data_IF_820099984547
#
_entry.id   IF_820099984547
#
_cell.length_a   1.000
_cell.length_b   1.000
_cell.length_c   1.000
_cell.angle_alpha   90.00
_cell.angle_beta   90.00
_cell.angle_gamma   90.00
#
_symmetry.space_group_name_H-M   'P 1'
#
loop_
_entity.id
_entity.type
_entity.pdbx_description
1 polymer ?
#
# COMPACT_ATOMS: atom_id res chain seq x y z
N UNK A 1 0.41 -4.16 -3.53
CA UNK A 1 0.20 -4.00 -4.54
C UNK A 1 -0.19 -5.01 -4.90
N UNK A 2 -1.46 -5.01 -5.45
CA UNK A 2 -2.45 -6.21 -6.23
C UNK A 2 -2.32 -6.01 -8.22
N UNK A 3 -2.25 -6.89 -8.59
CA UNK A 3 -2.04 -6.65 -10.17
C UNK A 3 -2.71 -8.30 -10.68
N UNK A 4 -3.02 -8.04 -12.01
CA UNK A 4 -3.77 -8.98 -12.63
C UNK A 4 -2.90 -9.29 -13.78
N UNK A 5 -2.45 -10.37 -14.26
CA UNK A 5 -1.48 -10.42 -15.41
C UNK A 5 -2.38 -11.08 -16.68
N UNK A 6 -2.01 -11.28 -18.18
CA UNK A 6 -2.21 -12.33 -18.88
C UNK A 6 -3.40 -13.56 -18.23
N UNK A 7 -4.52 -13.89 -19.39
CA UNK A 7 -5.28 -15.04 -18.62
C UNK A 7 -5.81 -14.83 -17.37
N UNK A 8 -6.25 -13.38 -16.60
CA UNK A 8 -7.01 -13.08 -15.50
C UNK A 8 -6.56 -14.12 -14.52
N UNK A 9 -4.50 -13.97 -14.38
CA UNK A 9 -4.42 -14.09 -13.16
C UNK A 9 -4.12 -13.34 -12.37
N UNK A 10 -4.52 -13.83 -11.00
CA UNK A 10 -4.08 -12.32 -9.84
C UNK A 10 -2.74 -12.81 -8.96
N UNK A 11 -2.43 -11.72 -8.73
CA UNK A 11 -1.41 -11.83 -7.61
C UNK A 11 -1.50 -10.56 -6.89
N UNK A 12 -0.42 -10.33 -5.98
CA UNK A 12 0.05 -9.52 -5.19
C UNK A 12 0.83 -9.63 -4.46
N UNK A 13 1.52 -8.13 -3.67
CA UNK A 13 2.70 -8.16 -2.79
C UNK A 13 2.78 -7.07 -1.44
N UNK A 14 3.43 -7.35 -1.06
CA UNK A 14 3.57 -6.43 0.08
C UNK A 14 4.39 -5.07 -0.40
N UNK A 15 4.52 -4.05 -0.34
CA UNK A 15 5.10 -2.75 -1.19
C UNK A 15 5.21 -1.95 -0.05
N UNK A 16 6.39 -1.26 0.81
CA UNK A 16 6.39 -0.44 1.42
C UNK A 16 7.30 0.77 0.99
N UNK A 17 8.17 0.38 -0.12
CA UNK A 17 8.68 1.95 -0.86
C UNK A 17 8.11 2.04 -1.78
N UNK A 18 7.07 3.23 -1.14
CA UNK A 18 6.04 3.70 -2.34
C UNK A 18 5.93 5.11 -1.33
N UNK A 19 5.80 6.29 -2.35
CA UNK A 19 5.12 8.09 -1.52
C UNK A 19 4.12 8.14 -2.71
N UNK A 20 3.28 9.20 -2.25
CA UNK A 20 2.49 10.07 -3.05
C UNK A 20 3.63 10.83 -3.54
N UNK A 21 3.52 11.48 -4.82
CA UNK A 21 3.91 12.49 -5.04
C UNK A 21 3.48 14.21 -5.89
N UNK A 22 1.95 13.74 -6.01
CA UNK A 22 1.58 15.42 -6.64
C UNK A 22 0.07 14.61 -6.19
N UNK A 23 -0.49 16.09 -5.60
CA UNK A 23 -2.32 16.06 -6.39
C UNK A 23 -3.17 15.91 -7.37
N UNK A 24 -2.20 17.10 -8.18
CA UNK A 24 -3.22 17.73 -9.52
C UNK A 24 -2.00 17.10 -10.60
N UNK A 25 -2.35 15.85 -11.00
CA UNK A 25 -3.07 15.29 -10.90
C UNK A 25 -2.13 14.35 -9.65
N UNK A 26 -3.43 13.81 -9.08
CA UNK A 26 -3.08 12.65 -7.95
C UNK A 26 -2.41 11.18 -8.37
N UNK A 27 -0.88 11.38 -7.62
CA UNK A 27 0.02 10.58 -8.13
C UNK A 27 0.65 10.24 -6.80
N UNK A 28 0.98 8.65 -7.59
CA UNK A 28 2.58 7.88 -6.12
C UNK A 28 3.51 7.40 -7.29
N UNK A 29 4.18 7.40 -6.53
CA UNK A 29 5.58 6.57 -6.86
C UNK A 29 5.61 4.92 -6.40
N UNK A 30 5.64 4.22 -6.72
CA UNK A 30 6.18 2.79 -6.17
C UNK A 30 7.74 1.33 -6.71
N UNK A 31 8.12 1.35 -5.87
CA UNK A 31 9.25 0.52 -5.83
C UNK A 31 9.09 -0.73 -6.94
N UNK A 32 9.38 -1.42 -7.65
CA UNK A 32 8.97 -2.82 -7.76
C UNK A 32 9.93 -3.29 -8.11
N UNK A 33 10.92 -4.72 -7.82
CA UNK A 33 12.08 -5.46 -7.66
C UNK A 33 11.34 -6.28 -9.52
N UNK A 34 12.04 -6.33 -10.50
CA UNK A 34 12.16 -6.70 -11.99
C UNK A 34 12.27 -8.35 -11.78
N UNK A 35 12.74 -9.13 -11.03
CA UNK A 35 11.94 -10.48 -10.67
C UNK A 35 10.84 -10.96 -9.77
N UNK A 36 10.03 -10.01 -8.90
CA UNK A 36 8.64 -10.37 -9.07
C UNK A 36 7.68 -10.89 -9.92
N UNK A 37 6.56 -10.94 -9.53
CA UNK A 37 5.49 -11.62 -11.04
C UNK A 37 4.72 -10.21 -10.97
N UNK A 38 4.83 -9.51 -9.68
CA UNK A 38 3.92 -7.96 -9.63
C UNK A 38 4.71 -7.01 -10.95
N UNK A 39 6.16 -7.14 -11.20
CA UNK A 39 6.31 -6.68 -12.10
C UNK A 39 6.05 -6.53 -13.63
N UNK A 40 6.60 -8.05 -13.56
CA UNK A 40 5.76 -8.54 -15.17
C UNK A 40 4.27 -8.67 -15.60
N UNK A 41 3.16 -8.20 -14.39
CA UNK A 41 1.91 -7.84 -14.61
C UNK A 41 2.04 -6.54 -14.52
N UNK A 42 2.35 -5.45 -14.60
CA UNK A 42 2.80 -4.35 -14.43
C UNK A 42 3.03 -3.76 -15.69
N UNK A 43 4.09 -4.41 -15.86
CA UNK A 43 4.49 -4.16 -17.52
C UNK A 43 3.28 -4.75 -18.73
N UNK A 44 2.32 -5.81 -18.50
CA UNK A 44 1.44 -6.35 -19.23
C UNK A 44 0.13 -5.60 -19.22
N UNK A 45 0.19 -4.80 -18.38
CA UNK A 45 -1.26 -3.85 -17.79
C UNK A 45 -1.50 -2.75 -17.69
N UNK A 46 -0.40 -2.44 -17.32
CA UNK A 46 -0.21 -0.88 -16.84
C UNK A 46 -1.22 -0.70 -15.72
N UNK A 47 -1.40 -1.42 -15.01
CA UNK A 47 -2.68 -0.96 -13.93
C UNK A 47 -2.43 -2.18 -12.82
N UNK A 48 -2.71 -1.41 -11.44
CA UNK A 48 -2.67 -1.61 -10.14
C UNK A 48 -3.31 -1.16 -8.92
N UNK A 49 -3.95 -1.62 -7.67
CA UNK A 49 -4.59 -1.41 -6.83
C UNK A 49 -3.00 -1.07 -5.41
N UNK A 50 -3.59 -0.45 -4.69
CA UNK A 50 -2.56 -0.30 -3.48
C UNK A 50 -3.81 -0.55 -2.56
N UNK A 51 -3.52 -1.54 -1.53
CA UNK A 51 -4.57 -1.93 -0.26
C UNK A 51 -3.98 -1.69 0.63
N UNK A 52 -4.48 -1.06 1.99
CA UNK A 52 -3.92 -0.36 2.95
C UNK A 52 -4.46 -1.38 4.07
N UNK A 53 -3.68 -2.57 4.62
CA UNK A 53 -4.20 -3.50 5.62
C UNK A 53 -4.88 -2.85 6.55
N UNK A 54 -5.43 -4.09 7.23
CA UNK A 54 -5.27 -4.08 8.74
C UNK A 54 -4.31 -4.73 9.28
N UNK A 55 -3.98 -4.82 10.85
CA UNK A 55 -3.86 -5.68 11.65
C UNK A 55 -4.09 -6.81 11.66
N UNK A 56 -5.42 -7.43 11.34
CA UNK A 56 -5.77 -9.07 11.04
C UNK A 56 -5.43 -9.82 9.78
N UNK A 57 -4.87 -9.02 9.00
CA UNK A 57 -3.73 -9.21 7.31
C UNK A 57 -2.51 -9.59 7.87
N UNK A 58 -1.83 -9.76 9.30
CA UNK A 58 -0.50 -9.93 8.89
C UNK A 58 0.03 -10.60 8.63
N UNK A 59 -0.28 -11.98 8.60
CA UNK A 59 -0.06 -13.19 8.01
C UNK A 59 0.03 -12.97 6.63
N UNK A 60 -1.23 -12.22 6.21
CA UNK A 60 -1.10 -12.30 4.33
C UNK A 60 -0.17 -11.44 4.18
N UNK A 61 0.20 -10.26 4.75
CA UNK A 61 0.96 -9.16 4.74
C UNK A 61 1.97 -9.80 4.50
N UNK A 62 3.15 -10.88 5.54
CA UNK A 62 3.96 -11.33 5.71
C UNK A 62 4.18 -12.06 4.58
N UNK A 63 3.36 -13.25 4.58
CA UNK A 63 3.75 -13.78 3.29
C UNK A 63 3.45 -13.68 1.72
N UNK A 64 2.79 -12.18 1.27
CA UNK A 64 2.67 -11.61 0.00
C UNK A 64 4.41 -11.27 -0.33
N UNK A 65 5.20 -11.25 1.15
CA UNK A 65 6.29 -10.34 0.73
C UNK A 65 7.39 -11.46 0.87
N UNK A 66 7.23 -12.21 1.30
CA UNK A 66 8.29 -13.72 0.65
C UNK A 66 8.46 -14.26 -0.19
N UNK A 67 6.76 -15.07 -0.56
CA UNK A 67 6.52 -15.74 -1.30
C UNK A 67 6.28 -15.28 -2.51
N UNK A 68 6.76 -15.91 -3.98
CA UNK A 68 6.31 -14.95 -5.03
C UNK A 68 5.18 -15.97 -5.51
N UNK A 69 4.20 -14.93 -6.35
CA UNK A 69 3.07 -15.50 -6.81
C UNK A 69 3.29 -16.82 -8.24
N UNK A 70 4.87 -16.77 -8.11
CA UNK A 70 5.00 -17.53 -9.58
C UNK A 70 4.79 -19.21 -9.04
N UNK A 71 5.29 -19.51 -7.92
CA UNK A 71 5.42 -20.79 -7.27
C UNK A 71 4.03 -20.95 -6.26
N UNK A 72 3.44 -19.79 -5.78
CA UNK A 72 1.88 -20.16 -5.39
C UNK A 72 0.94 -19.34 -5.59
N UNK A 73 0.16 -20.18 -5.76
CA UNK A 73 -1.66 -18.43 -6.02
C UNK A 73 -1.79 -17.99 -4.69
N UNK A 74 -1.46 -16.79 -4.89
CA UNK A 74 -1.56 -16.56 -3.26
C UNK A 74 -2.74 -15.91 -2.94
N UNK A 75 -3.53 -15.48 -3.95
CA UNK A 75 -5.37 -15.20 -3.66
C UNK A 75 -5.87 -16.40 -3.08
N UNK A 76 -5.88 -17.56 -3.75
CA UNK A 76 -5.92 -19.21 -3.40
C UNK A 76 -5.97 -19.18 -2.08
N UNK A 77 -4.35 -19.27 -1.60
CA UNK A 77 -4.31 -19.34 -0.12
C UNK A 77 -4.15 -18.41 0.97
N UNK A 78 -4.34 -16.89 0.66
CA UNK A 78 -4.59 -15.77 1.45
C UNK A 78 -6.08 -15.92 1.64
N UNK A 79 -7.19 -16.13 1.13
CA UNK A 79 -8.28 -16.41 1.42
C UNK A 79 -9.04 -15.07 1.16
N UNK A 80 -8.24 -14.46 0.26
CA UNK A 80 -8.91 -12.86 0.55
C UNK A 80 -10.26 -12.93 -0.69
N UNK A 81 -11.22 -12.15 -0.19
CA UNK A 81 -12.21 -11.44 -1.09
C UNK A 81 -11.96 -10.69 -2.15
N UNK A 82 -12.14 -10.79 -3.13
CA UNK A 82 -11.88 -10.49 -4.25
C UNK A 82 -13.21 -9.22 -4.76
N UNK A 83 -13.20 -7.82 -4.57
CA UNK A 83 -13.97 -6.88 -4.59
C UNK A 83 -13.94 -6.33 -5.84
N UNK A 84 -15.29 -6.28 -6.93
CA UNK A 84 -15.17 -5.16 -8.42
C UNK A 84 -14.81 -3.94 -8.24
N UNK A 85 -13.84 -3.41 -9.46
CA UNK A 85 -13.11 -2.23 -9.31
C UNK A 85 -14.16 -1.72 -9.64
N UNK A 86 -13.64 -0.16 -9.81
CA UNK A 86 -14.99 0.83 -10.73
C UNK A 86 -14.38 1.36 -11.74
N UNK A 87 -12.54 1.54 -11.77
CA UNK A 87 -11.87 2.14 -13.37
C UNK A 87 -11.29 1.27 -14.07
N UNK A 88 -10.28 -0.05 -13.30
CA UNK A 88 -9.20 -0.88 -14.10
C UNK A 88 -9.77 -2.14 -13.92
N UNK A 89 -9.31 -3.03 -14.46
CA UNK A 89 -9.28 -4.92 -13.94
C UNK A 89 -9.06 -5.35 -13.07
N UNK A 90 -7.91 -4.51 -12.60
CA UNK A 90 -7.36 -5.36 -11.45
C UNK A 90 -8.48 -5.41 -10.10
N UNK A 91 -8.66 -6.54 -9.35
CA UNK A 91 -9.81 -6.01 -8.20
C UNK A 91 -9.42 -5.21 -6.92
N UNK A 92 -10.16 -5.15 -6.35
CA UNK A 92 -9.69 -4.58 -4.79
C UNK A 92 -9.78 -5.89 -3.75
N UNK A 93 -9.40 -5.62 -2.17
CA UNK A 93 -9.43 -6.40 -1.66
C UNK A 93 -10.32 -5.74 -0.56
N UNK A 94 -11.24 -6.67 -0.04
CA UNK A 94 -12.55 -6.38 0.75
C UNK A 94 -12.12 -6.27 2.19
N UNK A 95 -10.76 -7.08 2.75
CA UNK A 95 -10.56 -7.17 4.27
C UNK A 95 -9.79 -5.66 4.43
N UNK A 96 -9.40 -4.86 3.39
CA UNK A 96 -8.53 -3.94 3.57
C UNK A 96 -9.42 -2.81 4.01
N UNK A 97 -8.44 -1.71 4.73
CA UNK A 97 -9.22 -0.60 4.89
C UNK A 97 -9.61 0.63 4.17
N UNK A 98 -8.83 0.60 3.08
CA UNK A 98 -9.08 1.01 1.80
C UNK A 98 -8.03 0.37 0.19
N UNK A 99 -8.55 0.79 -0.71
CA UNK A 99 -8.01 0.46 -1.70
C UNK A 99 -8.12 1.65 -2.98
N UNK A 100 -7.03 1.83 -3.60
CA UNK A 100 -6.64 2.74 -4.71
C UNK A 100 -6.14 2.11 -5.99
N UNK A 101 -7.36 2.60 -7.09
CA UNK A 101 -7.14 2.02 -8.81
C UNK A 101 -6.20 2.81 -9.28
N UNK A 102 -5.42 2.27 -9.83
CA UNK A 102 -3.79 3.16 -10.63
C UNK A 102 -4.01 2.82 -11.92
N UNK A 103 -3.46 3.71 -13.25
CA UNK A 103 -3.06 3.57 -14.33
C UNK A 103 -1.37 3.68 -14.65
N UNK A 104 -0.63 3.06 -14.66
CA UNK A 104 0.75 3.54 -14.83
C UNK A 104 0.83 4.46 -15.60
N UNK A 105 1.57 5.48 -15.24
CA UNK A 105 1.58 6.42 -16.64
C UNK A 105 3.18 6.56 -16.80
N UNK A 106 3.81 6.10 -16.12
CA UNK A 106 5.41 6.76 -16.12
C UNK A 106 6.34 5.09 -15.87
N UNK A 107 7.47 4.69 -16.32
CA UNK A 107 8.15 3.74 -15.72
C UNK A 107 9.49 4.45 -15.68
N UNK A 108 10.17 4.60 -14.55
CA UNK A 108 11.62 4.96 -14.54
C UNK A 108 12.80 3.69 -13.77
N UNK A 109 13.28 3.90 -14.85
CA UNK A 109 14.45 3.04 -14.67
C UNK A 109 15.20 3.05 -13.49
N UNK A 110 15.50 2.34 -12.72
CA UNK A 110 16.11 2.59 -11.16
C UNK A 110 17.43 1.17 -11.09
N UNK A 111 18.23 1.15 -11.78
CA UNK A 111 19.06 -0.04 -11.69
C UNK A 111 18.93 -1.13 -12.19
N UNK A 112 19.61 -2.27 -11.92
CA UNK A 112 19.55 -3.56 -12.38
C UNK A 112 18.31 -3.96 -11.40
N UNK A 113 18.14 -4.22 -10.29
CA UNK A 113 17.21 -4.82 -9.61
C UNK A 113 15.98 -4.57 -9.15
N UNK A 114 15.48 -3.22 -9.34
CA UNK A 114 14.12 -2.75 -9.52
C UNK A 114 14.05 -1.62 -10.33
N UNK A 115 12.84 -1.01 -10.90
CA UNK A 115 12.16 0.11 -11.21
C UNK A 115 11.31 0.96 -10.74
N UNK A 116 11.22 2.44 -10.67
CA UNK A 116 9.58 3.14 -10.00
C UNK A 116 8.94 2.75 -10.86
N UNK A 117 7.04 2.84 -10.51
CA UNK A 117 6.00 3.19 -11.27
C UNK A 117 5.55 3.84 -10.58
N UNK A 118 5.04 4.75 -11.80
CA UNK A 118 4.46 5.99 -11.24
C UNK A 118 3.01 5.95 -11.54
N UNK A 119 2.18 5.60 -10.71
CA UNK A 119 0.52 5.60 -10.72
C UNK A 119 0.06 6.69 -10.51
N UNK A 120 -0.92 7.34 -11.49
CA UNK A 120 -1.97 7.92 -11.70
C UNK A 120 -3.36 7.39 -10.88
N UNK A 121 -3.95 7.81 -9.83
CA UNK A 121 -5.34 7.56 -9.23
C UNK A 121 -6.48 7.99 -10.26
N UNK A 122 -6.85 6.84 -10.23
CA UNK A 122 -8.66 6.69 -11.09
C UNK A 122 -9.87 6.72 -10.29
N UNK A 123 -9.60 5.78 -8.67
CA UNK A 123 -10.79 5.90 -8.07
C UNK A 123 -10.07 5.28 -6.60
N UNK A 124 -10.65 5.80 -6.01
CA UNK A 124 -10.52 5.43 -4.03
C UNK A 124 -11.82 5.14 -3.92
N UNK A 125 -11.31 3.94 -2.94
CA UNK A 125 -12.60 3.19 -1.83
C UNK A 125 -12.29 2.94 -0.73
N UNK A 126 -12.96 3.00 0.31
CA UNK A 126 -12.65 2.87 1.34
C UNK A 126 -13.78 2.49 2.11
N UNK A 127 -13.35 1.44 3.22
CA UNK A 127 -14.57 0.65 4.22
C UNK A 127 -15.14 1.73 5.16
N UNK A 128 -16.76 2.07 5.17
CA UNK A 128 -17.16 2.86 5.62
C UNK A 128 -17.00 2.46 7.29
N UNK A 129 -16.80 3.99 7.47
CA UNK A 129 -16.43 4.56 9.00
C UNK A 129 -14.64 3.86 9.40
N UNK A 130 -14.21 3.72 8.22
CA UNK A 130 -12.27 3.74 8.67
C UNK A 130 -11.91 4.68 8.60
N UNK A 131 -12.36 6.06 8.03
CA UNK A 131 -11.66 7.11 7.99
C UNK A 131 -12.65 8.64 8.04
N UNK A 132 -12.33 9.72 8.76
CA UNK A 132 -12.81 11.08 8.82
C UNK A 132 -12.18 12.11 7.79
N UNK A 133 -12.40 12.34 6.64
CA UNK A 133 -11.84 13.00 5.91
C UNK A 133 -10.60 12.02 5.49
N UNK A 134 -9.78 12.88 5.82
CA UNK A 134 -8.50 11.83 5.47
C UNK A 134 -7.71 11.44 6.76
N UNK A 135 -8.27 11.19 7.57
CA UNK A 135 -8.08 10.85 9.11
C UNK A 135 -8.79 9.71 9.38
N UNK A 136 -7.43 8.42 9.58
CA UNK A 136 -7.64 7.33 9.72
C UNK A 136 -8.39 7.10 11.18
N UNK A 137 -9.28 6.42 11.13
CA UNK A 137 -10.23 6.35 12.58
C UNK A 137 -9.05 5.07 13.71
N UNK A 138 -9.07 5.41 14.99
CA UNK A 138 -8.02 4.33 15.91
C UNK A 138 -9.03 2.89 15.24
N UNK A 139 -9.94 2.31 15.36
CA UNK A 139 -10.76 1.61 14.88
C UNK A 139 -10.53 1.05 13.62
N UNK A 140 -10.17 1.87 12.86
CA UNK A 140 -9.74 0.89 11.35
C UNK A 140 -8.29 0.00 11.94
N UNK A 141 -8.17 0.13 12.64
CA UNK A 141 -5.92 -0.68 12.97
C UNK A 141 -5.43 -1.22 11.66
N UNK A 142 -5.08 -0.09 11.22
CA UNK A 142 -3.99 -0.33 10.09
C UNK A 142 -2.91 -0.76 10.65
N UNK A 143 -1.89 -1.67 9.64
CA UNK A 143 -1.05 -2.27 9.76
C UNK A 143 0.28 -1.29 9.31
N UNK A 144 1.70 -0.95 10.40
CA UNK A 144 2.39 -0.12 10.34
C UNK A 144 3.94 -1.35 10.09
N UNK A 145 4.77 -0.62 8.99
CA UNK A 145 5.96 -1.54 9.13
C UNK A 145 6.74 -1.08 9.81
N UNK A 146 7.44 -1.14 10.65
CA UNK A 146 8.53 -0.55 11.92
C UNK A 146 9.80 -1.08 10.81
N UNK A 147 10.35 -1.70 10.26
CA UNK A 147 11.44 -2.56 9.83
C UNK A 147 11.68 -3.72 9.82
N UNK A 148 12.69 -4.13 9.45
CA UNK A 148 13.27 -5.43 9.26
C UNK A 148 14.99 -5.28 10.23
N UNK A 149 14.48 -6.30 11.41
CA UNK A 149 15.69 -6.30 12.53
C UNK A 149 16.82 -7.17 11.78
N UNK A 150 17.94 -7.33 11.66
CA UNK A 150 19.57 -7.04 11.26
C UNK A 150 20.13 -8.12 12.65
N UNK A 151 20.82 -9.05 12.67
CA UNK A 151 21.92 -9.53 13.31
C UNK A 151 23.24 -9.00 13.26
N UNK A 152 24.12 -8.64 14.00
CA UNK A 152 25.36 -7.89 13.83
C UNK A 152 25.88 -8.76 12.14
N UNK A 153 25.52 -10.01 12.08
CA UNK A 153 26.42 -10.66 10.85
C UNK A 153 25.39 -10.46 9.54
N UNK A 154 24.59 -9.49 9.49
CA UNK A 154 23.56 -8.73 8.39
C UNK A 154 22.61 -10.04 8.15
N UNK A 155 22.09 -10.93 9.30
CA UNK A 155 20.98 -11.83 8.98
C UNK A 155 19.78 -11.31 9.33
N UNK A 156 18.91 -10.98 8.96
CA UNK A 156 17.41 -11.10 9.11
C UNK A 156 16.82 -11.41 9.94
N UNK A 157 16.72 -11.05 10.80
CA UNK A 157 15.63 -11.45 12.42
C UNK A 157 14.56 -11.45 12.50
N UNK A 158 13.43 -10.78 11.19
CA UNK A 158 12.33 -10.68 10.93
C UNK A 158 11.98 -9.53 10.63
N UNK A 159 10.41 -9.22 10.29
CA UNK A 159 9.89 -7.75 10.16
C UNK A 159 8.77 -7.67 11.21
N UNK A 160 9.30 -6.04 11.82
CA UNK A 160 8.59 -5.83 12.79
C UNK A 160 7.46 -4.78 12.58
N UNK A 161 6.33 -4.67 12.57
CA UNK A 161 5.05 -3.97 12.52
C UNK A 161 4.44 -3.15 14.02
N UNK A 162 3.96 -2.18 13.94
CA UNK A 162 3.25 -1.77 15.20
C UNK A 162 1.54 -1.21 14.66
N UNK A 163 0.44 -1.83 15.56
CA UNK A 163 0.01 -1.06 15.18
C UNK A 163 -0.52 0.24 16.03
N UNK A 164 -1.98 0.95 15.54
CA UNK A 164 -2.39 2.12 16.16
C UNK A 164 -2.55 1.76 17.80
N UNK A 165 -2.39 2.91 18.93
CA UNK A 165 -2.69 2.97 19.67
C UNK A 165 -3.48 3.99 20.12
N UNK A 166 -3.09 5.15 19.80
CA UNK A 166 -3.86 6.49 19.56
C UNK A 166 -3.83 7.59 18.35
N UNK A 167 -4.64 8.18 17.96
CA UNK A 167 -4.71 8.93 17.18
C UNK A 167 -4.94 10.72 17.85
N UNK A 168 -4.15 11.13 17.96
CA UNK A 168 -3.57 12.92 18.94
C UNK A 168 -3.69 13.74 17.88
N UNK A 169 -4.41 15.03 18.31
CA UNK A 169 -4.23 16.02 17.59
C UNK A 169 -2.63 16.63 18.16
N UNK A 170 -1.97 16.88 16.75
CA UNK A 170 -0.58 17.46 17.12
C UNK A 170 -1.13 19.25 18.05
N UNK A 171 -0.18 19.37 18.89
CA UNK A 171 0.09 20.17 19.65
C UNK A 171 0.33 21.97 19.18
N UNK A 172 -0.66 22.51 18.72
CA UNK A 172 -1.02 24.01 17.97
C UNK A 172 -0.38 25.04 18.75
N UNK A 173 -0.74 24.84 20.27
CA UNK A 173 -0.31 25.40 21.34
C UNK A 173 1.01 25.66 21.26
N UNK A 174 1.81 24.90 21.02
CA UNK A 174 3.51 24.80 20.99
C UNK A 174 3.79 26.19 20.74
N UNK A 175 5.13 26.64 21.14
CA UNK A 175 5.58 27.95 20.72
C UNK A 175 6.40 27.93 19.03
N UNK A 176 6.36 27.18 18.78
CA UNK A 176 6.86 26.99 17.40
C UNK A 176 5.61 27.08 16.43
N UNK A 177 4.70 26.41 16.60
CA UNK A 177 3.54 26.41 15.80
C UNK A 177 2.65 27.56 16.19
N UNK A 178 2.18 28.35 17.15
CA UNK A 178 1.70 29.42 17.07
C UNK A 178 2.56 30.68 16.72
N UNK A 179 3.40 30.55 16.71
CA UNK A 179 4.54 31.79 16.14
C UNK A 179 4.58 31.35 14.22
N UNK A 180 4.52 30.27 13.98
CA UNK A 180 4.61 30.24 12.47
C UNK A 180 3.03 29.74 11.55
N UNK A 181 2.06 29.12 12.27
CA UNK A 181 0.80 29.03 11.65
C UNK A 181 0.18 29.61 12.12
N UNK A 182 -1.34 29.85 11.52
CA UNK A 182 -3.18 30.21 11.48
C UNK A 182 -3.21 29.03 12.64
N UNK A 183 -4.24 29.24 13.76
CA UNK A 183 -4.59 28.44 14.79
C UNK A 183 -5.89 27.48 14.05
N UNK A 184 -5.89 26.19 14.18
CA UNK A 184 -7.20 25.88 13.43
C UNK A 184 -8.50 25.99 14.25
N UNK A 185 -9.32 25.89 13.74
CA UNK A 185 -10.67 26.01 14.65
C UNK A 185 -10.86 24.99 15.82
N UNK A 186 -11.02 25.27 16.92
CA UNK A 186 -10.85 23.74 18.14
C UNK A 186 -12.21 23.48 17.46
N UNK A 187 -12.28 22.17 17.32
CA UNK A 187 -13.69 21.40 17.13
C UNK A 187 -14.32 21.20 18.36
#
# INVERSE_FOLDING_TARGET
VVTRGAKNRLNFLTAMWFTPTGFEPSRMIVAIQKRTLTYDFLLERGEFVMSAPTDKMMDIVVFAGYISGRDVDKWQAAGLTAVKPAKISVPLIGEAIGNVEYRVVQQIPFGEEMDLFVGEVLATHVRKGAVEGELYREDSNPLLYMGTKYSPDGKPLGKFYTHMSTVERANYESPLLRKYLPQPNKE
#
